data_IF_101922744087
#
_entry.id   IF_101922744087
#
_cell.length_a   1.000
_cell.length_b   1.000
_cell.length_c   1.000
_cell.angle_alpha   90.00
_cell.angle_beta   90.00
_cell.angle_gamma   90.00
#
_symmetry.space_group_name_H-M   'P 1'
#
loop_
_entity.id
_entity.type
_entity.pdbx_description
1 polymer ?
#
# COMPACT_ATOMS: atom_id res chain seq x y z
N UNK A 1 7.62 -3.48 40.40
CA UNK A 1 7.54 -3.34 38.79
C UNK A 1 7.64 -1.78 38.51
N UNK A 2 8.21 -1.35 38.11
CA UNK A 2 7.74 -0.12 37.76
C UNK A 2 6.84 -0.28 36.49
N UNK A 3 5.61 0.73 36.33
CA UNK A 3 5.06 0.51 34.89
C UNK A 3 5.50 0.43 34.10
N UNK A 4 6.77 0.45 33.60
CA UNK A 4 7.43 0.54 32.31
C UNK A 4 7.39 -1.24 31.83
N UNK A 5 7.57 -1.83 32.65
CA UNK A 5 7.83 -3.23 32.66
C UNK A 5 6.59 -4.45 32.38
N UNK A 6 5.20 -3.93 32.52
CA UNK A 6 4.04 -4.86 32.37
C UNK A 6 3.97 -5.63 31.50
N UNK A 7 4.10 -6.43 31.08
CA UNK A 7 3.84 -6.99 29.73
C UNK A 7 1.83 -7.03 29.24
N UNK A 8 1.32 -6.31 30.06
CA UNK A 8 -0.31 -5.92 29.59
C UNK A 8 0.04 -4.90 28.95
N UNK A 9 0.77 -3.77 29.52
CA UNK A 9 1.44 -2.31 28.66
C UNK A 9 1.67 -2.74 27.40
N UNK A 10 2.54 -3.69 27.61
CA UNK A 10 3.61 -3.56 26.08
C UNK A 10 2.31 -4.04 24.55
N UNK A 11 1.93 -4.94 25.46
CA UNK A 11 0.64 -5.75 24.37
C UNK A 11 -0.17 -4.59 24.17
N UNK A 12 -0.68 -3.66 25.16
CA UNK A 12 -1.85 -3.28 24.69
C UNK A 12 -1.34 -1.79 23.56
N UNK A 13 -0.03 -1.13 23.95
CA UNK A 13 0.88 -0.49 23.15
C UNK A 13 0.83 -0.89 21.91
N UNK A 14 1.16 -2.14 21.36
CA UNK A 14 1.55 -2.88 20.18
C UNK A 14 0.07 -3.11 19.20
N UNK A 15 -0.74 -3.68 20.21
CA UNK A 15 -2.56 -3.46 19.61
C UNK A 15 -3.22 -2.60 19.27
N UNK A 16 -2.56 -0.93 20.15
CA UNK A 16 -3.25 0.21 20.02
C UNK A 16 -2.24 0.60 18.43
N UNK A 17 -0.87 0.17 18.41
CA UNK A 17 0.07 0.92 17.20
C UNK A 17 -1.09 -0.20 15.22
N UNK A 18 -1.48 -0.87 15.65
CA UNK A 18 -2.69 -1.20 14.66
C UNK A 18 -3.90 -0.31 14.42
N UNK A 19 -4.45 0.24 15.48
CA UNK A 19 -5.67 1.18 15.39
C UNK A 19 -4.99 2.18 13.61
N UNK A 20 -6.19 2.43 13.44
CA UNK A 20 -5.88 3.30 11.86
C UNK A 20 -6.55 4.68 13.10
N UNK A 21 -5.90 5.61 13.01
CA UNK A 21 -7.05 6.89 12.78
C UNK A 21 -6.81 7.94 11.85
N UNK A 22 -7.39 9.44 11.83
CA UNK A 22 -7.14 10.43 11.15
C UNK A 22 -6.68 11.05 12.10
N UNK A 23 -5.44 11.74 11.38
CA UNK A 23 -4.31 12.59 12.21
C UNK A 23 -4.90 14.18 12.27
N UNK A 24 -4.87 14.58 13.32
CA UNK A 24 -5.57 16.35 13.73
C UNK A 24 -4.39 16.44 13.98
N UNK A 25 -4.67 18.30 14.28
CA UNK A 25 -3.66 19.01 15.17
C UNK A 25 -4.86 19.80 15.66
N UNK A 26 -4.82 19.82 17.32
CA UNK A 26 -5.98 20.35 18.09
C UNK A 26 -4.69 21.77 18.38
N UNK A 27 -5.39 23.02 18.52
CA UNK A 27 -5.07 24.30 18.49
C UNK A 27 -5.78 25.04 19.25
N UNK A 28 -5.73 25.95 19.98
CA UNK A 28 -6.18 27.01 21.05
C UNK A 28 -5.44 28.59 20.64
N UNK A 29 -6.14 29.49 21.06
CA UNK A 29 -5.64 30.88 20.99
C UNK A 29 -6.98 31.70 21.87
N UNK A 30 -6.22 32.55 22.86
CA UNK A 30 -6.61 33.55 23.74
C UNK A 30 -6.16 34.12 24.65
N UNK A 31 -6.98 34.83 25.99
CA UNK A 31 -6.10 35.05 27.35
C UNK A 31 -5.29 34.15 28.33
N UNK A 32 -5.07 32.78 27.66
CA UNK A 32 -4.14 31.58 27.72
C UNK A 32 -2.90 31.64 27.05
N UNK A 33 -3.34 32.25 25.76
CA UNK A 33 -2.05 32.37 24.99
C UNK A 33 -2.05 31.33 23.60
N UNK A 34 -1.55 31.26 22.76
CA UNK A 34 -1.75 30.14 21.22
C UNK A 34 -0.55 28.87 21.46
N UNK A 35 -1.32 27.95 21.34
CA UNK A 35 -1.04 26.37 21.62
C UNK A 35 -1.58 25.61 20.62
N UNK A 36 -0.40 24.50 20.28
CA UNK A 36 -1.66 23.46 19.37
C UNK A 36 -0.32 22.07 19.55
N UNK A 37 -0.88 21.03 19.60
CA UNK A 37 -0.54 19.65 19.85
C UNK A 37 -1.35 18.48 18.56
N UNK A 38 -0.44 17.43 18.36
CA UNK A 38 -0.76 16.43 17.21
C UNK A 38 -1.59 15.41 18.07
N UNK A 39 -2.83 15.37 17.55
CA UNK A 39 -3.69 13.80 18.52
C UNK A 39 -4.25 13.12 17.07
N UNK A 40 -4.52 11.90 17.21
CA UNK A 40 -5.12 10.70 16.66
C UNK A 40 -5.82 10.30 17.79
N UNK A 41 -6.32 10.64 18.90
CA UNK A 41 -7.09 10.60 19.80
C UNK A 41 -8.62 11.30 19.75
N UNK A 42 -9.25 11.34 18.89
CA UNK A 42 -10.77 12.22 18.50
C UNK A 42 -11.90 11.26 18.00
N UNK A 43 -13.01 11.95 18.49
CA UNK A 43 -14.13 10.82 17.59
C UNK A 43 -15.51 12.02 18.06
N UNK A 44 -16.32 12.14 17.20
CA UNK A 44 -17.32 12.48 16.77
C UNK A 44 -18.15 12.03 18.58
N UNK A 45 -19.12 12.75 18.79
CA UNK A 45 -19.92 12.48 20.23
C UNK A 45 -21.53 12.40 20.00
N UNK A 46 -21.95 13.39 19.37
CA UNK A 46 -23.43 13.73 19.23
C UNK A 46 -23.21 14.17 17.63
N UNK A 47 -24.16 14.07 16.72
CA UNK A 47 -25.04 15.16 16.18
C UNK A 47 -26.22 15.35 16.07
N UNK A 48 -27.03 14.89 17.01
CA UNK A 48 -28.09 14.95 17.38
C UNK A 48 -28.65 16.07 18.65
N UNK A 49 -28.50 17.23 18.22
CA UNK A 49 -28.09 18.48 19.23
C UNK A 49 -28.56 19.44 19.04
N UNK A 50 -28.73 20.66 19.15
CA UNK A 50 -28.59 21.93 18.82
C UNK A 50 -27.56 22.55 18.21
N UNK A 51 -26.07 21.47 18.81
CA UNK A 51 -24.96 22.00 18.24
C UNK A 51 -24.46 20.32 18.41
N UNK A 52 -23.47 20.41 17.14
CA UNK A 52 -23.05 18.97 17.02
C UNK A 52 -21.99 19.43 18.13
N UNK A 53 -21.43 18.12 18.47
CA UNK A 53 -20.41 17.81 19.79
C UNK A 53 -19.06 16.56 19.27
N UNK A 54 -18.09 16.88 19.73
CA UNK A 54 -17.16 16.10 19.75
C UNK A 54 -16.32 15.94 20.67
N UNK A 55 -15.38 14.92 20.67
CA UNK A 55 -14.18 14.69 22.28
C UNK A 55 -12.67 15.19 21.25
N UNK A 56 -11.67 15.33 22.11
CA UNK A 56 -10.40 14.90 21.99
C UNK A 56 -9.41 14.55 23.12
N UNK A 57 -8.52 13.67 23.27
CA UNK A 57 -8.12 13.61 24.57
C UNK A 57 -6.76 14.01 24.42
N UNK A 58 -5.70 14.68 25.49
CA UNK A 58 -4.93 15.69 25.61
C UNK A 58 -4.34 15.29 26.58
N UNK A 59 -3.02 14.99 26.70
CA UNK A 59 -1.28 15.07 27.73
C UNK A 59 -1.82 15.83 28.71
N UNK A 60 -2.21 15.83 30.26
CA UNK A 60 -2.62 16.52 31.21
C UNK A 60 -1.27 17.53 31.56
N UNK A 61 -0.02 17.21 30.73
CA UNK A 61 1.04 18.14 30.85
C UNK A 61 1.27 18.74 29.79
N UNK A 62 0.38 18.00 28.50
CA UNK A 62 0.48 19.21 27.09
C UNK A 62 0.15 20.79 28.00
N UNK A 63 0.90 21.45 26.98
CA UNK A 63 0.50 23.51 27.17
C UNK A 63 -0.58 23.36 26.91
N UNK A 64 -0.98 23.01 25.73
CA UNK A 64 -2.52 22.92 25.01
C UNK A 64 -3.70 22.18 26.23
N UNK A 65 -3.10 21.44 26.96
CA UNK A 65 -4.37 21.53 28.26
C UNK A 65 -4.68 22.19 28.87
N UNK A 66 -3.45 22.98 29.39
CA UNK A 66 -4.14 24.12 29.95
C UNK A 66 -4.43 25.54 28.87
N UNK A 67 -3.92 25.57 27.76
CA UNK A 67 -4.51 26.77 26.89
C UNK A 67 -5.98 26.43 26.51
N UNK A 68 -6.61 25.08 26.39
CA UNK A 68 -7.82 24.76 25.98
C UNK A 68 -8.74 24.94 27.80
N UNK A 69 -8.46 24.85 28.72
CA UNK A 69 -8.52 25.10 29.86
C UNK A 69 -8.93 26.53 30.15
N UNK A 70 -7.91 27.20 30.19
CA UNK A 70 -7.89 28.70 30.11
C UNK A 70 -8.82 29.67 28.84
N UNK A 71 -8.50 29.13 27.68
CA UNK A 71 -9.33 29.69 26.44
C UNK A 71 -10.58 29.37 26.44
N UNK A 72 -11.18 28.19 26.82
CA UNK A 72 -12.78 27.44 26.59
C UNK A 72 -12.46 27.31 25.51
N UNK A 73 -11.63 27.67 24.85
CA UNK A 73 -11.80 26.90 23.01
C UNK A 73 -11.00 26.22 22.37
N UNK A 74 -11.12 25.67 21.19
CA UNK A 74 -10.16 24.32 20.52
C UNK A 74 -10.74 24.54 19.32
N UNK A 75 -9.74 24.42 18.48
CA UNK A 75 -9.62 24.16 16.90
C UNK A 75 -9.30 22.44 16.84
N UNK A 76 -10.07 21.85 15.95
CA UNK A 76 -9.51 20.50 15.51
C UNK A 76 -9.46 20.35 14.29
N UNK A 77 -8.22 20.12 13.64
CA UNK A 77 -7.98 20.76 12.07
C UNK A 77 -7.81 19.62 12.01
N UNK A 78 -8.23 18.13 11.31
CA UNK A 78 -8.20 17.42 10.63
C UNK A 78 -7.32 17.13 8.89
N UNK A 79 -6.15 16.57 8.87
CA UNK A 79 -4.75 16.94 8.04
C UNK A 79 -4.89 15.90 6.85
N UNK A 80 -4.80 16.81 5.71
CA UNK A 80 -4.48 15.96 4.23
C UNK A 80 -3.46 14.94 4.22
N UNK A 81 -3.37 14.10 3.41
CA UNK A 81 -2.58 12.95 3.01
C UNK A 81 -0.96 14.22 2.83
N UNK A 82 -0.55 14.77 2.47
CA UNK A 82 0.69 15.39 2.54
C UNK A 82 0.76 16.41 2.82
N UNK A 83 -0.07 16.54 4.29
CA UNK A 83 0.51 17.93 5.75
C UNK A 83 1.30 16.65 6.82
N UNK A 84 1.88 15.76 6.43
CA UNK A 84 2.48 14.80 7.80
C UNK A 84 3.38 15.74 8.12
N UNK A 85 4.10 16.57 7.78
CA UNK A 85 4.94 17.41 7.72
C UNK A 85 4.74 18.56 9.66
N UNK A 86 2.98 18.99 9.19
CA UNK A 86 2.61 19.67 9.90
C UNK A 86 2.38 18.81 11.32
N UNK A 87 1.59 17.99 11.31
CA UNK A 87 1.67 16.84 12.13
C UNK A 87 2.75 16.22 13.24
N UNK A 88 4.14 15.94 12.45
CA UNK A 88 5.34 15.67 12.88
C UNK A 88 5.86 17.00 13.86
N UNK A 89 5.64 18.41 13.38
CA UNK A 89 6.22 19.41 14.27
C UNK A 89 5.08 19.30 15.62
N UNK A 90 3.75 19.58 15.34
CA UNK A 90 3.25 19.39 16.25
C UNK A 90 2.93 18.41 17.53
N UNK A 91 3.53 17.57 17.33
CA UNK A 91 4.16 15.91 17.67
C UNK A 91 5.54 15.85 18.20
N UNK A 92 6.26 17.42 18.22
CA UNK A 92 7.52 17.62 18.74
C UNK A 92 8.92 16.45 18.22
N UNK A 93 8.30 15.78 16.87
CA UNK A 93 9.47 15.17 16.11
C UNK A 93 10.26 16.06 15.18
N UNK A 94 9.91 17.16 14.95
CA UNK A 94 10.43 18.26 14.43
C UNK A 94 10.46 18.89 14.86
N UNK A 95 11.50 19.69 14.79
CA UNK A 95 10.85 21.46 15.67
C UNK A 95 12.00 22.27 14.59
N UNK A 96 11.24 23.27 13.86
CA UNK A 96 11.75 23.89 12.94
C UNK A 96 12.98 24.41 13.93
N UNK A 97 14.17 25.12 12.81
CA UNK A 97 15.18 26.11 13.44
C UNK A 97 15.45 27.17 14.40
N UNK A 98 14.97 27.24 15.58
CA UNK A 98 14.82 28.61 16.26
C UNK A 98 13.44 28.93 16.07
N UNK A 99 12.55 28.91 15.50
CA UNK A 99 11.12 29.36 15.33
C UNK A 99 9.95 28.77 16.21
N UNK A 100 9.09 29.54 15.79
CA UNK A 100 7.49 28.89 16.67
C UNK A 100 7.10 27.76 15.58
N UNK A 101 6.52 27.03 16.71
CA UNK A 101 5.52 25.35 15.74
C UNK A 101 4.79 26.33 14.75
N UNK A 102 4.12 26.87 14.61
CA UNK A 102 2.93 28.02 14.27
C UNK A 102 3.79 28.62 12.59
N UNK A 103 5.12 28.17 12.55
CA UNK A 103 6.00 28.95 11.65
C UNK A 103 5.55 27.59 10.71
N UNK A 104 5.21 26.50 10.46
CA UNK A 104 5.22 25.76 9.40
C UNK A 104 4.16 25.64 8.66
N UNK A 105 3.45 26.20 8.64
CA UNK A 105 2.38 26.06 7.95
C UNK A 105 1.53 28.05 7.84
N UNK A 106 0.78 28.27 7.06
CA UNK A 106 -0.06 29.28 7.46
C UNK A 106 -1.09 28.82 7.73
N UNK A 107 -1.21 30.11 8.82
CA UNK A 107 -3.13 29.96 9.80
C UNK A 107 -4.23 31.10 9.69
N UNK A 108 -5.54 30.51 9.80
CA UNK A 108 -6.50 31.38 9.33
C UNK A 108 -7.22 31.36 10.91
N UNK A 109 -7.69 32.37 11.25
CA UNK A 109 -8.20 32.39 12.76
C UNK A 109 -10.05 31.99 12.54
N UNK A 110 -10.08 31.02 13.23
CA UNK A 110 -11.34 30.68 13.02
C UNK A 110 -12.40 31.54 13.86
N UNK A 111 -13.97 31.15 14.23
CA UNK A 111 -15.23 31.94 14.54
C UNK A 111 -14.42 31.88 16.12
N UNK A 112 -13.74 31.17 16.78
CA UNK A 112 -13.67 31.54 18.35
C UNK A 112 -12.99 31.94 17.99
N UNK A 113 -11.41 32.55 17.56
CA UNK A 113 -10.39 32.32 17.69
C UNK A 113 -9.29 31.43 17.41
N UNK A 114 -9.71 30.60 17.61
CA UNK A 114 -8.68 29.54 17.82
C UNK A 114 -8.20 28.99 16.09
N UNK A 115 -6.95 29.11 15.98
CA UNK A 115 -6.01 28.78 14.77
C UNK A 115 -6.63 27.80 14.04
N UNK A 116 -6.49 27.96 12.60
CA UNK A 116 -7.08 27.05 11.76
C UNK A 116 -6.06 26.85 10.61
N UNK A 117 -5.65 25.88 10.53
CA UNK A 117 -4.71 25.13 9.61
C UNK A 117 -5.26 25.61 8.12
N UNK A 118 -4.13 26.70 7.15
CA UNK A 118 -4.26 26.84 6.03
C UNK A 118 -4.82 25.34 4.71
N UNK A 119 -5.98 25.54 3.91
CA UNK A 119 -5.95 24.25 3.80
C UNK A 119 -5.84 23.17 4.14
N UNK A 120 -7.02 22.87 5.22
CA UNK A 120 -7.12 21.85 6.18
C UNK A 120 -7.93 20.52 5.31
N UNK A 121 -8.08 19.22 5.85
CA UNK A 121 -9.34 18.94 5.01
C UNK A 121 -10.30 19.04 5.99
N UNK A 122 -10.86 19.06 7.20
CA UNK A 122 -12.25 19.80 8.12
C UNK A 122 -11.07 20.60 9.10
N UNK A 123 -12.29 21.30 9.31
CA UNK A 123 -11.86 22.03 10.66
C UNK A 123 -12.71 22.33 11.01
N UNK A 124 -13.11 21.43 12.66
CA UNK A 124 -14.40 21.50 13.81
C UNK A 124 -13.54 23.07 14.85
N UNK A 125 -14.23 23.85 14.65
CA UNK A 125 -13.72 24.67 15.68
C UNK A 125 -15.21 25.10 16.91
N UNK A 126 -14.53 24.83 17.92
CA UNK A 126 -15.00 24.29 18.87
C UNK A 126 -15.07 24.98 20.50
N UNK A 127 -16.11 25.36 21.16
CA UNK A 127 -16.32 25.78 22.16
C UNK A 127 -16.13 24.74 23.63
N UNK A 128 -14.96 24.68 24.27
CA UNK A 128 -15.33 23.74 25.44
C UNK A 128 -16.60 23.55 26.00
N UNK A 129 -17.08 22.59 26.63
CA UNK A 129 -18.31 22.10 27.14
C UNK A 129 -18.26 21.29 28.47
N UNK A 130 -17.21 20.19 28.42
CA UNK A 130 -17.39 19.70 29.39
C UNK A 130 -15.61 18.98 29.36
N UNK A 131 -14.99 18.91 30.16
CA UNK A 131 -13.25 18.24 30.65
C UNK A 131 -13.42 16.83 32.05
N UNK A 132 -13.19 15.85 31.72
CA UNK A 132 -12.93 15.12 32.81
C UNK A 132 -11.35 14.66 32.43
N UNK A 133 -10.48 14.18 33.49
CA UNK A 133 -9.32 13.33 33.79
C UNK A 133 -9.52 12.21 33.58
N UNK A 134 -8.78 11.11 33.06
CA UNK A 134 -8.58 9.70 33.12
C UNK A 134 -7.03 9.31 33.12
N UNK A 135 -6.49 8.69 33.91
CA UNK A 135 -5.17 9.02 34.07
C UNK A 135 -4.34 9.82 33.73
N UNK A 136 -3.53 9.64 32.33
CA UNK A 136 -2.20 10.53 32.47
C UNK A 136 -3.15 11.83 31.17
N UNK A 137 -4.51 11.56 30.47
CA UNK A 137 -5.19 12.19 29.79
C UNK A 137 -5.90 13.13 30.06
N UNK A 138 -6.36 14.45 29.76
CA UNK A 138 -7.83 15.12 29.62
C UNK A 138 -8.95 15.09 28.78
N UNK A 139 -9.85 14.14 28.84
CA UNK A 139 -10.80 14.27 27.61
C UNK A 139 -11.80 15.85 27.87
N UNK A 140 -11.52 16.13 26.48
CA UNK A 140 -12.50 17.44 26.58
C UNK A 140 -13.44 17.46 25.52
N UNK A 141 -14.85 17.84 25.85
CA UNK A 141 -16.03 17.99 25.15
C UNK A 141 -16.41 19.04 24.12
N UNK A 142 -16.24 19.38 23.13
CA UNK A 142 -16.69 20.54 22.79
C UNK A 142 -18.00 20.45 21.82
N UNK A 143 -18.84 21.65 21.93
CA UNK A 143 -19.65 21.74 21.25
C UNK A 143 -18.60 22.67 19.54
N UNK A 144 -19.55 22.12 18.52
CA UNK A 144 -18.48 22.33 16.94
C UNK A 144 -19.68 23.80 16.90
N UNK A 145 -18.89 25.10 16.97
CA UNK A 145 -19.54 26.19 15.99
C UNK A 145 -19.49 26.49 14.71
N UNK A 146 -18.46 25.66 14.33
CA UNK A 146 -18.75 26.13 12.66
C UNK A 146 -17.80 24.71 12.28
N UNK A 147 -18.41 24.54 10.77
CA UNK A 147 -17.30 23.64 10.53
C UNK A 147 -16.67 24.09 9.55
N UNK A 148 -15.45 23.88 8.56
CA UNK A 148 -14.97 23.98 7.74
C UNK A 148 -14.24 22.83 6.52
N UNK A 149 -14.81 22.58 5.19
CA UNK A 149 -14.46 21.36 5.01
C UNK A 149 -14.02 22.06 3.22
N UNK A 150 -12.94 21.35 3.01
CA UNK A 150 -12.18 21.31 1.61
C UNK A 150 -12.50 20.09 0.94
N UNK A 151 -12.53 19.80 0.12
CA UNK A 151 -12.98 18.87 -0.92
C UNK A 151 -11.54 18.77 -1.48
N UNK A 152 -11.46 17.38 -2.17
CA UNK A 152 -10.12 17.38 -3.18
C UNK A 152 -8.82 16.89 -2.87
N UNK A 153 -9.08 15.98 -1.66
CA UNK A 153 -7.97 15.30 -0.97
C UNK A 153 -8.22 14.07 -0.26
N UNK A 154 -7.62 13.58 0.33
CA UNK A 154 -7.53 12.49 1.05
C UNK A 154 -7.36 12.44 2.72
N UNK A 155 -7.43 12.44 3.50
CA UNK A 155 -7.43 11.96 4.96
C UNK A 155 -5.93 11.77 4.93
N UNK A 156 -4.94 12.24 5.99
CA UNK A 156 -3.77 11.54 7.12
C UNK A 156 -4.09 10.44 7.43
N UNK A 157 -4.14 9.61 7.85
CA UNK A 157 -4.00 7.90 8.55
C UNK A 157 -2.60 8.18 9.10
N UNK A 158 -3.02 7.65 10.15
CA UNK A 158 -1.28 6.94 11.59
C UNK A 158 -1.60 5.61 11.72
N UNK A 159 -1.62 4.81 11.12
CA UNK A 159 -1.18 3.26 11.40
C UNK A 159 0.03 2.56 11.78
N UNK A 160 0.49 1.54 12.62
CA UNK A 160 1.39 0.99 12.38
C UNK A 160 2.75 1.62 12.70
N UNK A 161 2.32 2.81 13.29
CA UNK A 161 3.83 3.51 13.42
C UNK A 161 3.98 4.32 12.49
N UNK A 162 3.27 4.37 11.22
CA UNK A 162 3.70 5.29 9.81
C UNK A 162 2.10 5.93 9.65
N UNK A 163 2.71 6.84 8.66
CA UNK A 163 1.48 7.76 7.89
C UNK A 163 1.34 7.11 6.42
N UNK A 164 -0.28 7.34 6.08
CA UNK A 164 -0.77 6.84 5.14
C UNK A 164 -1.89 7.57 4.19
N UNK A 165 -2.54 7.21 3.67
CA UNK A 165 -3.42 8.07 3.17
C UNK A 165 -4.28 6.57 2.79
N UNK A 166 -6.16 6.64 3.01
CA UNK A 166 -6.98 5.83 2.43
C UNK A 166 -6.75 5.47 1.25
N UNK A 167 -7.00 4.15 0.80
CA UNK A 167 -7.63 3.94 -0.56
C UNK A 167 -9.13 3.12 0.02
N UNK A 168 -9.83 4.06 -0.95
CA UNK A 168 -11.59 3.20 -1.32
C UNK A 168 -11.49 2.14 -1.73
N UNK A 169 -12.26 1.55 -1.18
CA UNK A 169 -12.30 0.17 -1.58
C UNK A 169 -13.08 -0.31 -2.82
N UNK A 170 -13.86 0.88 -3.08
CA UNK A 170 -14.66 1.03 -4.01
C UNK A 170 -14.31 2.29 -5.23
N UNK A 171 -12.95 2.98 -5.08
CA UNK A 171 -12.04 3.10 -6.32
C UNK A 171 -10.76 2.88 -6.85
N UNK A 172 -10.49 1.62 -6.04
CA UNK A 172 -10.32 0.53 -6.58
C UNK A 172 -10.75 -0.45 -7.24
N UNK A 173 -11.69 -0.33 -7.55
CA UNK A 173 -13.35 -0.28 -7.85
C UNK A 173 -14.25 -0.05 -9.30
N UNK A 174 -14.20 1.43 -9.22
CA UNK A 174 -14.86 2.33 -10.30
C UNK A 174 -13.59 3.30 -11.33
N UNK A 175 -13.24 2.78 -11.69
CA UNK A 175 -13.48 3.11 -13.19
C UNK A 175 -15.11 3.63 -13.82
N UNK A 176 -15.33 4.29 -13.09
CA UNK A 176 -17.04 4.22 -13.62
C UNK A 176 -17.59 4.31 -15.02
N UNK A 177 -17.45 3.56 -15.60
CA UNK A 177 -18.56 3.06 -16.90
C UNK A 177 -19.68 1.68 -16.20
N UNK A 178 -20.79 2.22 -16.76
CA UNK A 178 -22.24 1.91 -16.81
C UNK A 178 -22.14 0.36 -16.75
N UNK A 179 -22.81 -0.47 -16.37
CA UNK A 179 -21.83 -2.12 -16.33
C UNK A 179 -22.82 -2.75 -17.36
N UNK A 180 -22.14 -2.17 -18.50
CA UNK A 180 -22.67 -2.85 -19.99
C UNK A 180 -22.08 -3.77 -20.52
N UNK A 181 -22.89 -4.91 -21.35
CA UNK A 181 -22.29 -6.44 -21.03
C UNK A 181 -20.70 -6.35 -22.06
N UNK A 182 -20.27 -5.11 -22.78
CA UNK A 182 -19.20 -4.62 -23.35
C UNK A 182 -18.26 -4.06 -22.73
N UNK A 183 -18.39 -3.82 -20.85
CA UNK A 183 -17.16 -3.38 -20.33
C UNK A 183 -16.78 -4.72 -19.63
N UNK A 184 -15.44 -4.88 -19.91
CA UNK A 184 -14.07 -5.58 -19.03
C UNK A 184 -13.21 -4.83 -17.79
N UNK A 185 -13.45 -5.20 -17.46
CA UNK A 185 -12.58 -4.90 -15.50
C UNK A 185 -11.64 -6.67 -15.43
N UNK A 186 -10.41 -5.80 -15.84
CA UNK A 186 -9.09 -6.62 -14.79
C UNK A 186 -8.38 -6.24 -13.99
N UNK A 187 -8.05 -7.23 -13.32
CA UNK A 187 -7.58 -7.44 -11.86
C UNK A 187 -5.68 -8.09 -12.49
N UNK A 188 -4.85 -7.32 -12.32
CA UNK A 188 -3.49 -7.72 -12.25
C UNK A 188 -2.51 -8.17 -11.71
N UNK A 189 -1.87 -8.39 -11.22
CA UNK A 189 -0.62 -8.53 -10.69
C UNK A 189 0.67 -7.49 -11.12
N UNK A 190 0.85 -6.39 -10.04
CA UNK A 190 1.59 -5.44 -10.44
C UNK A 190 2.76 -6.37 -11.98
N UNK A 191 3.38 -7.19 -11.39
CA UNK A 191 4.64 -7.77 -12.68
C UNK A 191 4.28 -8.27 -13.58
N UNK A 192 2.67 -8.78 -13.40
CA UNK A 192 2.24 -9.39 -14.84
C UNK A 192 1.85 -8.57 -15.52
N UNK A 193 1.39 -7.32 -14.87
CA UNK A 193 0.76 -6.26 -15.98
C UNK A 193 1.23 -5.83 -17.21
N UNK A 194 2.86 -5.40 -17.13
CA UNK A 194 3.17 -4.61 -18.07
C UNK A 194 4.33 -5.95 -19.30
N UNK A 195 4.13 -7.57 -18.98
CA UNK A 195 4.30 -8.47 -19.31
C UNK A 195 3.31 -9.30 -20.56
N UNK A 196 1.98 -8.89 -19.77
CA UNK A 196 1.25 -10.08 -20.50
C UNK A 196 -0.16 -9.07 -20.89
N UNK A 197 -0.45 -7.75 -19.99
CA UNK A 197 -1.62 -7.30 -20.45
C UNK A 197 -1.54 -6.50 -21.88
N UNK A 198 -0.76 -5.75 -22.13
CA UNK A 198 -0.61 -5.02 -23.38
C UNK A 198 -0.53 -6.69 -24.69
N UNK A 199 0.04 -6.97 -24.39
CA UNK A 199 -0.34 -8.48 -25.61
C UNK A 199 -1.33 -8.78 -25.51
N UNK A 200 -2.15 -9.18 -24.71
CA UNK A 200 -3.65 -9.72 -24.64
C UNK A 200 -4.47 -8.77 -25.25
N UNK A 201 -4.16 -7.47 -24.76
CA UNK A 201 -5.65 -6.27 -25.33
C UNK A 201 -5.48 -6.14 -26.49
N UNK A 202 -3.96 -6.23 -26.88
CA UNK A 202 -4.23 -5.61 -28.50
C UNK A 202 -4.87 -6.89 -29.67
N UNK A 203 -4.25 -7.64 -29.06
CA UNK A 203 -4.97 -9.20 -29.46
C UNK A 203 -6.67 -9.04 -29.53
N UNK A 204 -7.25 -8.82 -28.16
CA UNK A 204 -8.59 -8.66 -27.77
C UNK A 204 -9.44 -7.59 -28.52
N UNK A 205 -8.43 -6.27 -28.52
CA UNK A 205 -9.32 -5.06 -29.80
C UNK A 205 -9.76 -5.46 -31.05
N UNK A 206 -8.45 -6.76 -31.35
CA UNK A 206 -8.15 -6.96 -32.83
C UNK A 206 -9.47 -8.12 -33.25
N UNK A 207 -9.90 -9.19 -31.80
CA UNK A 207 -11.31 -9.71 -32.02
C UNK A 207 -12.32 -9.31 -32.08
N UNK A 208 -12.78 -7.97 -31.59
CA UNK A 208 -14.26 -7.45 -31.56
C UNK A 208 -14.19 -6.09 -31.47
N UNK A 209 -15.30 -5.37 -31.62
CA UNK A 209 -15.88 -4.13 -32.31
C UNK A 209 -16.67 -3.99 -30.42
N UNK A 210 -15.77 -2.95 -30.21
CA UNK A 210 -15.77 -1.87 -28.53
C UNK A 210 -16.33 -2.67 -27.74
N UNK A 211 -15.19 -3.16 -27.01
CA UNK A 211 -14.83 -3.75 -25.73
C UNK A 211 -13.99 -2.45 -25.09
N UNK A 212 -14.77 -2.10 -24.11
CA UNK A 212 -14.60 -0.92 -22.90
C UNK A 212 -13.29 -1.75 -21.81
N UNK A 213 -12.20 -1.40 -21.84
CA UNK A 213 -11.42 -2.18 -20.80
C UNK A 213 -10.54 -1.37 -19.86
N UNK A 214 -10.92 -1.79 -18.74
CA UNK A 214 -10.18 -1.06 -17.43
C UNK A 214 -9.70 -1.72 -16.60
N UNK A 215 -8.71 -1.24 -15.56
CA UNK A 215 -7.73 -2.18 -15.51
C UNK A 215 -7.27 -1.87 -13.78
N UNK A 216 -7.33 -3.05 -12.72
CA UNK A 216 -6.98 -2.60 -11.46
C UNK A 216 -5.51 -3.51 -11.27
N UNK A 217 -4.59 -3.24 -11.37
CA UNK A 217 -3.18 -3.52 -11.49
C UNK A 217 -2.47 -3.29 -10.27
N UNK A 218 -2.41 -4.24 -8.84
CA UNK A 218 -1.62 -4.27 -7.57
C UNK A 218 -1.26 -5.36 -7.40
N UNK A 219 -1.10 -5.43 -5.93
CA UNK A 219 -0.45 -6.76 -5.29
C UNK A 219 -1.67 -7.55 -5.19
N UNK A 220 -1.54 -8.58 -5.08
CA UNK A 220 -2.80 -9.90 -4.89
C UNK A 220 -3.94 -9.69 -3.87
N UNK A 221 -3.29 -9.03 -2.45
CA UNK A 221 -4.45 -8.62 -2.10
C UNK A 221 -5.49 -7.82 -2.38
N UNK A 222 -5.37 -6.64 -3.20
CA UNK A 222 -6.05 -5.84 -3.74
C UNK A 222 -6.77 -6.21 -5.31
N UNK A 223 -5.97 -7.14 -5.94
CA UNK A 223 -6.49 -7.70 -7.35
C UNK A 223 -7.88 -8.78 -6.72
N UNK A 224 -7.54 -9.49 -5.20
CA UNK A 224 -8.42 -10.20 -4.89
C UNK A 224 -9.82 -9.81 -4.62
N UNK A 225 -9.50 -8.67 -3.74
CA UNK A 225 -10.75 -7.35 -2.70
C UNK A 225 -10.92 -7.38 -3.81
N UNK A 226 -10.48 -7.03 -5.10
CA UNK A 226 -11.32 -6.25 -6.39
C UNK A 226 -12.51 -7.23 -6.59
N UNK A 227 -11.79 -8.50 -6.69
CA UNK A 227 -12.63 -9.42 -7.68
C UNK A 227 -14.13 -9.86 -6.38
N UNK A 228 -14.09 -9.73 -5.35
CA UNK A 228 -15.11 -9.73 -4.28
C UNK A 228 -15.74 -8.88 -4.14
N UNK A 229 -15.37 -7.47 -4.36
CA UNK A 229 -16.05 -6.29 -4.44
C UNK A 229 -16.66 -5.60 -5.24
N UNK A 230 -17.02 -6.72 -6.28
CA UNK A 230 -17.27 -6.76 -7.97
C UNK A 230 -16.57 -5.14 -8.14
N UNK A 231 -14.99 -4.84 -8.38
CA UNK A 231 -14.66 -3.95 -8.66
C UNK A 231 -13.76 -4.54 -9.98
N UNK A 232 -13.58 -5.76 -10.32
CA UNK A 232 -13.11 -6.55 -11.64
C UNK A 232 -14.13 -8.06 -12.00
N UNK A 233 -13.96 -8.18 -12.90
CA UNK A 233 -14.87 -9.06 -13.51
C UNK A 233 -14.10 -10.76 -13.55
N UNK A 234 -12.51 -9.97 -13.74
CA UNK A 234 -11.69 -11.38 -13.88
C UNK A 234 -10.03 -10.81 -13.53
N UNK A 235 -9.43 -11.53 -13.13
CA UNK A 235 -7.95 -11.24 -12.83
C UNK A 235 -7.26 -12.37 -13.11
N UNK A 236 -5.80 -12.02 -13.20
CA UNK A 236 -4.65 -12.58 -13.50
C UNK A 236 -3.72 -12.15 -12.63
N UNK A 237 -3.28 -13.58 -11.34
CA UNK A 237 -2.50 -13.62 -10.55
C UNK A 237 -2.01 -14.70 -10.00
N UNK A 238 -1.29 -15.41 -8.89
CA UNK A 238 -0.52 -16.26 -8.45
C UNK A 238 -1.80 -17.00 -7.44
N UNK A 239 -1.36 -18.33 -7.90
CA UNK A 239 -1.99 -19.29 -6.70
C UNK A 239 -1.49 -19.22 -5.37
N UNK A 240 -1.70 -18.85 -4.64
CA UNK A 240 -1.06 -18.74 -3.13
C UNK A 240 -2.43 -18.37 -2.00
N UNK A 241 -3.31 -19.61 -1.96
CA UNK A 241 -4.40 -19.43 -1.21
C UNK A 241 -5.64 -18.99 -1.35
N UNK A 242 -5.92 -18.99 -2.80
CA UNK A 242 -7.23 -18.05 -2.77
C UNK A 242 -8.44 -18.45 -2.23
N UNK A 243 -9.17 -17.50 -1.56
CA UNK A 243 -10.47 -17.90 -0.83
C UNK A 243 -11.41 -18.71 -1.16
N UNK A 244 -12.30 -19.82 -0.17
CA UNK A 244 -13.62 -20.59 -0.50
C UNK A 244 -14.36 -19.80 -1.88
N UNK A 245 -14.45 -18.32 -2.13
CA UNK A 245 -15.45 -17.76 -3.00
C UNK A 245 -14.98 -17.76 -4.29
N UNK A 246 -13.20 -18.06 -4.47
CA UNK A 246 -12.70 -17.77 -5.69
C UNK A 246 -12.77 -18.97 -7.01
N UNK A 247 -13.09 -18.76 -7.45
CA UNK A 247 -12.40 -19.84 -8.85
C UNK A 247 -11.14 -19.67 -9.20
N UNK A 248 -10.93 -21.06 -9.51
CA UNK A 248 -9.31 -20.63 -9.86
C UNK A 248 -9.07 -21.51 -11.48
N UNK A 249 -8.60 -21.03 -12.11
CA UNK A 249 -8.12 -21.46 -13.30
C UNK A 249 -6.42 -21.32 -13.72
N UNK A 250 -5.91 -22.44 -13.44
CA UNK A 250 -3.82 -22.25 -13.51
C UNK A 250 -3.94 -22.15 -15.10
N UNK A 251 -3.28 -21.54 -15.64
CA UNK A 251 -2.76 -21.17 -16.87
C UNK A 251 -1.52 -21.14 -17.10
N UNK A 252 -0.23 -21.05 -16.54
CA UNK A 252 0.93 -21.46 -16.19
C UNK A 252 1.78 -21.93 -15.30
N UNK A 253 2.82 -22.15 -15.71
CA UNK A 253 3.83 -22.16 -14.03
C UNK A 253 4.94 -21.43 -14.32
N UNK A 254 5.33 -20.50 -13.27
CA UNK A 254 6.37 -19.36 -13.75
C UNK A 254 7.38 -20.40 -12.73
N UNK A 255 8.25 -20.63 -13.29
CA UNK A 255 9.51 -21.46 -12.64
C UNK A 255 10.64 -19.91 -12.16
N UNK A 256 11.02 -20.13 -11.04
CA UNK A 256 12.01 -18.91 -10.71
C UNK A 256 13.11 -19.20 -11.47
N UNK A 257 14.03 -18.29 -11.66
CA UNK A 257 15.32 -18.03 -12.18
C UNK A 257 16.32 -16.75 -11.39
N UNK A 258 17.16 -16.80 -11.76
CA UNK A 258 18.53 -16.02 -11.10
C UNK A 258 18.55 -15.03 -11.98
N UNK A 259 18.47 -13.44 -11.86
CA UNK A 259 18.85 -12.40 -12.18
C UNK A 259 20.59 -11.97 -11.66
N UNK A 260 21.59 -12.00 -12.81
CA UNK A 260 22.98 -11.80 -12.42
C UNK A 260 23.09 -10.37 -13.54
N UNK A 261 24.09 -9.67 -13.38
CA UNK A 261 24.64 -9.15 -13.98
C UNK A 261 25.07 -9.75 -15.00
N UNK A 262 25.52 -9.12 -16.31
CA UNK A 262 26.14 -9.88 -17.25
C UNK A 262 27.25 -9.69 -17.14
N UNK A 263 28.17 -9.61 -16.80
CA UNK A 263 29.49 -9.57 -16.09
C UNK A 263 30.02 -10.40 -15.12
N UNK A 264 28.89 -11.13 -14.62
CA UNK A 264 29.28 -12.15 -13.67
C UNK A 264 29.91 -13.26 -14.08
N UNK A 265 30.39 -13.47 -13.06
CA UNK A 265 31.38 -15.03 -12.96
C UNK A 265 30.55 -16.26 -13.43
N UNK A 266 29.53 -16.22 -12.72
CA UNK A 266 28.26 -17.14 -12.98
C UNK A 266 27.14 -16.80 -14.10
N UNK A 267 27.64 -15.74 -14.74
CA UNK A 267 26.50 -15.50 -16.32
C UNK A 267 26.96 -16.63 -17.11
N UNK A 268 28.09 -17.11 -17.29
CA UNK A 268 28.85 -18.21 -18.21
C UNK A 268 27.95 -19.39 -17.61
N UNK A 269 27.45 -19.96 -16.93
CA UNK A 269 26.70 -21.26 -16.54
C UNK A 269 25.55 -21.09 -17.09
N UNK A 270 24.94 -22.31 -17.54
CA UNK A 270 23.67 -22.39 -18.21
C UNK A 270 22.87 -22.65 -16.69
N UNK A 271 22.95 -22.98 -16.06
CA UNK A 271 21.70 -22.95 -14.57
C UNK A 271 23.00 -22.95 -13.50
N UNK A 272 22.23 -22.37 -12.54
CA UNK A 272 23.11 -21.69 -10.95
C UNK A 272 22.37 -22.68 -9.85
N UNK A 273 23.07 -22.91 -9.34
CA UNK A 273 22.59 -23.35 -7.67
C UNK A 273 22.16 -22.67 -6.71
N UNK A 274 21.11 -23.43 -5.94
CA UNK A 274 21.18 -21.87 -5.11
C UNK A 274 22.22 -21.90 -3.81
N UNK A 275 22.67 -22.75 -4.00
CA UNK A 275 23.76 -23.00 -2.46
C UNK A 275 24.85 -21.63 -2.79
N UNK A 276 24.99 -21.84 -4.34
CA UNK A 276 26.83 -21.08 -4.51
C UNK A 276 26.05 -19.39 -4.49
N UNK A 277 24.00 -19.80 -4.68
CA UNK A 277 23.76 -17.87 -4.90
C UNK A 277 23.67 -17.52 -3.14
N UNK A 278 24.04 -18.29 -2.39
CA UNK A 278 23.29 -18.04 -0.78
C UNK A 278 24.89 -17.48 -0.58
N UNK A 279 25.56 -18.00 -0.80
CA UNK A 279 27.21 -17.19 -0.37
C UNK A 279 27.59 -15.42 -0.83
N UNK A 280 26.91 -14.92 -2.30
CA UNK A 280 26.45 -13.86 -2.97
C UNK A 280 25.29 -12.88 -1.87
N UNK A 281 25.42 -11.76 -2.44
CA UNK A 281 24.39 -10.43 -1.52
C UNK A 281 23.10 -10.62 -2.44
N UNK A 282 22.25 -11.25 -1.93
CA UNK A 282 21.45 -10.76 -2.74
C UNK A 282 20.21 -9.72 -2.34
N UNK A 283 20.03 -9.40 -3.45
CA UNK A 283 18.82 -7.81 -3.74
C UNK A 283 16.89 -8.85 -3.91
N UNK A 284 16.53 -8.36 -2.84
CA UNK A 284 15.08 -9.01 -2.10
C UNK A 284 13.94 -8.00 -2.91
N UNK A 285 13.45 -8.71 -3.88
CA UNK A 285 11.90 -7.93 -4.27
C UNK A 285 10.95 -8.05 -2.96
N UNK A 286 10.78 -7.09 -2.14
CA UNK A 286 10.02 -7.08 -1.18
C UNK A 286 8.79 -6.96 -1.34
N UNK A 287 7.86 -7.82 -1.58
CA UNK A 287 6.59 -7.36 -1.83
C UNK A 287 5.53 -9.02 -1.52
N UNK A 288 4.79 -8.97 -1.04
CA UNK A 288 4.10 -10.08 -0.98
C UNK A 288 3.27 -10.26 -2.19
N UNK A 289 3.15 -11.49 -2.50
CA UNK A 289 3.60 -12.89 -1.96
C UNK A 289 5.24 -13.26 -2.65
N UNK A 290 5.27 -12.47 -3.33
CA UNK A 290 7.06 -13.17 -3.76
C UNK A 290 8.13 -12.94 -2.93
N UNK A 291 8.39 -11.99 -1.91
CA UNK A 291 8.99 -11.95 -0.52
C UNK A 291 8.90 -13.58 0.18
N UNK A 292 7.82 -14.09 0.47
CA UNK A 292 7.55 -15.41 1.01
C UNK A 292 7.48 -16.28 -0.09
N UNK A 293 8.00 -16.12 -0.93
CA UNK A 293 7.74 -17.28 -1.61
C UNK A 293 9.50 -17.59 -2.09
N UNK A 294 9.99 -16.43 -2.64
CA UNK A 294 11.87 -16.81 -2.56
C UNK A 294 12.41 -17.06 -1.25
N UNK A 295 11.75 -16.43 -0.64
CA UNK A 295 12.77 -16.50 1.06
C UNK A 295 12.28 -18.46 1.32
N UNK A 296 10.99 -18.70 0.97
CA UNK A 296 10.67 -20.16 0.95
C UNK A 296 11.13 -21.22 -0.09
N UNK A 297 11.75 -20.91 -0.61
CA UNK A 297 13.09 -21.55 -1.92
C UNK A 297 14.10 -21.46 -1.05
N UNK A 298 14.60 -20.84 -0.39
CA UNK A 298 15.66 -21.10 0.38
C UNK A 298 15.59 -22.01 2.03
N UNK A 299 14.41 -21.95 2.45
CA UNK A 299 13.74 -22.78 3.42
C UNK A 299 14.09 -24.36 3.00
N UNK A 300 13.10 -24.39 2.40
CA UNK A 300 13.03 -26.06 1.89
C UNK A 300 14.36 -26.28 1.06
N UNK A 301 15.71 -25.71 0.86
CA UNK A 301 16.93 -26.37 0.84
C UNK A 301 17.88 -26.34 1.73
N UNK A 302 17.28 -25.97 3.32
CA UNK A 302 17.72 -25.44 4.03
C UNK A 302 18.73 -24.45 4.49
N UNK A 303 18.74 -23.71 3.34
CA UNK A 303 20.26 -22.12 3.34
C UNK A 303 19.21 -21.29 3.69
N UNK A 304 20.23 -20.28 3.95
CA UNK A 304 20.37 -18.86 4.15
C UNK A 304 20.66 -18.11 3.38
N UNK A 305 19.93 -17.42 2.84
CA UNK A 305 20.37 -15.77 1.63
C UNK A 305 20.65 -14.90 2.12
N UNK A 306 22.02 -14.43 1.97
CA UNK A 306 22.42 -13.11 2.42
C UNK A 306 21.74 -11.46 1.91
N UNK A 307 20.97 -11.49 2.49
CA UNK A 307 19.96 -10.63 1.91
C UNK A 307 20.69 -8.83 2.43
N UNK A 308 21.08 -8.35 0.86
CA UNK A 308 21.85 -7.19 1.54
C UNK A 308 20.72 -5.92 1.22
N UNK A 309 19.56 -6.22 0.20
CA UNK A 309 19.00 -4.94 0.03
C UNK A 309 17.41 -5.66 -0.07
N UNK A 310 16.74 -4.44 0.30
CA UNK A 310 14.91 -5.18 -0.14
C UNK A 310 14.88 -3.89 -0.33
N UNK A 311 13.81 -3.97 -1.71
CA UNK A 311 12.93 -2.87 -2.48
C UNK A 311 11.61 -3.47 -3.12
N UNK A 312 10.78 -2.81 -2.85
CA UNK A 312 9.00 -3.25 -3.93
C UNK A 312 9.03 -2.78 -5.15
N UNK A 313 10.60 -2.65 -5.77
CA UNK A 313 10.65 -2.03 -7.11
C UNK A 313 11.08 -3.32 -8.07
N UNK A 314 10.15 -3.78 -8.71
CA UNK A 314 10.99 -4.67 -9.89
C UNK A 314 12.12 -3.95 -10.36
N UNK A 315 11.74 -2.82 -11.61
CA UNK A 315 13.26 -2.29 -11.81
C UNK A 315 14.26 -1.81 -11.33
N UNK A 316 13.87 -1.48 -9.92
CA UNK A 316 15.40 -1.28 -8.60
C UNK A 316 15.76 -2.54 -8.61
N UNK A 317 15.23 -3.45 -8.65
CA UNK A 317 16.07 -4.78 -8.29
C UNK A 317 16.85 -5.13 -9.82
N UNK A 318 16.31 -4.83 -10.75
CA UNK A 318 16.90 -5.27 -12.17
C UNK A 318 18.49 -3.96 -12.01
N UNK A 319 17.83 -2.76 -11.87
CA UNK A 319 19.00 -1.40 -11.84
C UNK A 319 19.88 -1.92 -10.54
N UNK A 320 19.70 -2.32 -9.55
CA UNK A 320 20.86 -2.76 -8.96
C UNK A 320 21.88 -3.73 -8.94
N UNK A 321 21.10 -5.19 -9.65
CA UNK A 321 21.63 -6.58 -10.12
C UNK A 321 22.35 -6.07 -11.47
N UNK A 322 21.82 -5.15 -12.08
CA UNK A 322 23.10 -4.63 -13.38
C UNK A 322 24.15 -4.11 -12.59
N UNK A 323 24.41 -3.49 -11.63
CA UNK A 323 24.99 -2.89 -10.83
C UNK A 323 26.31 -3.73 -10.42
N UNK A 324 26.35 -4.88 -10.62
CA UNK A 324 26.61 -5.53 -9.73
C UNK A 324 26.69 -5.68 -8.02
N UNK A 325 25.69 -5.00 -7.85
CA UNK A 325 24.99 -5.15 -6.01
C UNK A 325 24.93 -6.06 -5.63
N UNK A 326 24.36 -7.41 -6.38
CA UNK A 326 23.65 -8.44 -6.04
C UNK A 326 23.36 -9.32 -6.98
N UNK A 327 22.61 -10.63 -6.50
CA UNK A 327 21.59 -11.44 -7.47
C UNK A 327 20.07 -11.47 -6.74
N UNK A 328 19.36 -11.30 -8.16
CA UNK A 328 18.14 -11.73 -7.27
C UNK A 328 17.69 -12.78 -8.05
N UNK A 329 16.54 -13.42 -6.99
CA UNK A 329 15.61 -14.47 -8.01
C UNK A 329 14.13 -13.63 -8.32
N UNK A 330 13.74 -13.76 -9.83
CA UNK A 330 12.74 -13.58 -10.13
C UNK A 330 11.62 -14.69 -10.58
N UNK A 331 10.57 -14.48 -11.43
CA UNK A 331 9.98 -15.24 -12.01
C UNK A 331 9.34 -14.50 -13.27
N UNK A 332 8.92 -13.42 -13.57
CA UNK A 332 8.21 -12.62 -14.45
C UNK A 332 9.62 -11.95 -15.54
N UNK A 333 9.72 -12.17 -16.61
CA UNK A 333 11.08 -11.86 -17.44
C UNK A 333 10.29 -10.83 -18.16
N UNK A 334 10.89 -9.56 -18.40
CA UNK A 334 10.88 -8.97 -19.36
C UNK A 334 11.39 -9.01 -20.77
N UNK A 335 10.88 -8.43 -21.77
CA UNK A 335 11.29 -9.08 -23.29
C UNK A 335 12.59 -8.36 -23.54
N UNK A 336 13.10 -7.39 -22.65
CA UNK A 336 14.70 -7.01 -22.26
C UNK A 336 15.45 -7.61 -21.75
N UNK A 337 16.87 -7.64 -22.07
CA UNK A 337 17.76 -7.86 -21.02
C UNK A 337 18.21 -6.40 -20.59
N UNK A 338 18.21 -5.44 -20.75
CA UNK A 338 18.94 -4.26 -20.11
C UNK A 338 17.86 -3.30 -19.50
N UNK A 339 18.47 -2.76 -18.07
CA UNK A 339 17.98 -1.89 -17.06
C UNK A 339 17.59 -0.30 -17.40
N UNK A 340 16.89 -0.27 -16.79
CA UNK A 340 16.75 1.04 -17.26
C UNK A 340 17.70 2.57 -17.20
N UNK A 341 18.49 2.05 -16.34
CA UNK A 341 20.27 2.69 -16.05
C UNK A 341 20.97 2.25 -17.33
N UNK A 342 21.14 1.48 -17.99
CA UNK A 342 21.46 0.90 -19.22
C UNK A 342 22.70 -0.32 -18.94
N UNK A 343 22.62 -0.56 -18.01
CA UNK A 343 23.12 -1.85 -17.80
C UNK A 343 22.53 -3.32 -18.33
N UNK A 344 23.29 -4.11 -18.35
CA UNK A 344 22.95 -5.71 -19.11
C UNK A 344 22.66 -6.66 -17.86
N UNK A 345 21.78 -7.17 -18.11
CA UNK A 345 21.46 -8.51 -16.81
C UNK A 345 21.29 -9.52 -17.90
N UNK A 346 21.81 -10.46 -17.09
CA UNK A 346 21.17 -12.35 -17.65
C UNK A 346 20.40 -12.62 -16.29
N UNK A 347 19.36 -13.33 -17.06
CA UNK A 347 18.00 -14.44 -16.43
C UNK A 347 18.60 -16.21 -16.96
N UNK A 348 18.91 -16.58 -15.79
CA UNK A 348 19.48 -18.04 -15.79
C UNK A 348 18.72 -19.47 -14.73
N UNK A 349 18.32 -20.19 -15.63
CA UNK A 349 17.54 -20.96 -14.59
C UNK A 349 18.47 -21.76 -13.13
N UNK A 350 17.77 -21.96 -12.23
CA UNK A 350 18.06 -22.33 -11.00
C UNK A 350 18.34 -24.40 -11.46
N UNK A 351 19.60 -24.23 -10.67
CA UNK A 351 20.09 -25.96 -10.90
C UNK A 351 18.79 -26.96 -9.94
N UNK A 352 18.64 -26.14 -8.67
CA UNK A 352 17.91 -27.07 -8.25
C UNK A 352 16.41 -27.30 -8.63
N UNK A 353 15.78 -28.37 -8.12
CA UNK A 353 14.28 -28.58 -8.19
C UNK A 353 13.75 -27.68 -7.25
N UNK A 354 12.81 -26.86 -7.66
CA UNK A 354 12.05 -26.02 -6.73
C UNK A 354 10.74 -25.68 -7.27
N UNK A 355 9.86 -25.52 -5.92
CA UNK A 355 8.16 -25.54 -6.53
C UNK A 355 8.06 -24.53 -7.07
N UNK A 356 7.23 -24.22 -8.81
CA UNK A 356 7.03 -23.22 -9.25
C UNK A 356 5.92 -22.92 -9.10
N UNK A 357 6.22 -21.16 -9.07
CA UNK A 357 4.81 -20.55 -8.78
C UNK A 357 3.54 -20.99 -10.06
N UNK A 358 2.21 -20.89 -9.68
CA UNK A 358 1.29 -21.38 -10.52
C UNK A 358 0.55 -19.56 -11.19
N UNK A 359 0.45 -19.45 -12.14
CA UNK A 359 0.04 -18.11 -12.65
C UNK A 359 -1.48 -18.79 -13.20
N UNK A 360 -2.54 -17.56 -12.20
CA UNK A 360 -3.80 -18.34 -12.45
C UNK A 360 -4.95 -17.62 -12.78
N UNK A 361 -6.34 -17.55 -13.85
CA UNK A 361 -6.83 -16.55 -13.90
C UNK A 361 -7.96 -17.14 -12.90
N UNK A 362 -8.71 -15.77 -11.96
CA UNK A 362 -9.45 -15.90 -10.67
C UNK A 362 -10.73 -15.39 -11.22
N UNK A 363 -11.59 -15.58 -11.14
CA UNK A 363 -12.89 -15.40 -11.16
C UNK A 363 -13.72 -15.69 -9.71
N UNK A 364 -14.69 -14.88 -9.64
CA UNK A 364 -15.99 -15.41 -8.25
C UNK A 364 -16.70 -16.50 -9.03
N UNK A 365 -16.55 -17.63 -8.09
CA UNK A 365 -17.55 -18.98 -8.26
C UNK A 365 -18.84 -18.96 -8.40
N UNK A 366 -19.69 -18.27 -8.20
CA UNK A 366 -21.36 -18.20 -8.29
C UNK A 366 -21.50 -16.96 -9.28
N UNK A 367 -20.25 -16.18 -9.87
CA UNK A 367 -21.06 -15.27 -10.62
C UNK A 367 -20.87 -16.22 -12.06
N UNK A 368 -21.10 -15.28 -12.90
CA UNK A 368 -21.56 -15.56 -14.55
C UNK A 368 -20.66 -14.38 -14.90
N UNK A 369 -19.69 -15.22 -16.14
CA UNK A 369 -18.82 -14.58 -16.64
C UNK A 369 -19.53 -13.17 -17.73
N UNK A 370 -19.62 -12.33 -17.81
CA UNK A 370 -19.42 -11.23 -19.19
C UNK A 370 -19.24 -12.17 -20.05
N UNK A 371 -19.74 -11.95 -21.21
CA UNK A 371 -18.91 -12.20 -23.07
C UNK A 371 -17.77 -11.47 -23.14
N UNK A 372 -17.44 -10.06 -22.59
CA UNK A 372 -15.68 -9.91 -22.55
C UNK A 372 -14.85 -10.47 -21.96
N UNK A 373 -15.46 -10.81 -20.35
CA UNK A 373 -14.39 -11.69 -19.45
C UNK A 373 -14.23 -13.24 -19.97
N UNK A 374 -15.63 -13.58 -20.89
CA UNK A 374 -15.36 -14.71 -21.34
C UNK A 374 -13.94 -15.00 -22.40
N UNK A 375 -14.38 -14.01 -23.36
CA UNK A 375 -13.67 -13.83 -24.44
C UNK A 375 -12.10 -13.94 -23.71
N UNK A 376 -11.61 -12.91 -23.06
CA UNK A 376 -10.43 -12.23 -22.25
C UNK A 376 -9.82 -13.62 -22.09
N UNK A 377 -10.47 -14.75 -20.67
CA UNK A 377 -10.29 -15.92 -20.55
C UNK A 377 -9.83 -16.95 -21.55
N UNK A 378 -10.56 -16.73 -22.77
CA UNK A 378 -9.96 -18.01 -23.90
C UNK A 378 -8.87 -17.14 -24.49
N UNK A 379 -8.36 -16.17 -24.61
CA UNK A 379 -7.06 -15.74 -24.94
C UNK A 379 -6.07 -15.58 -24.05
N UNK A 380 -6.34 -15.54 -22.99
CA UNK A 380 -5.58 -16.04 -21.59
C UNK A 380 -4.81 -17.35 -22.07
N UNK A 381 -5.91 -18.07 -21.97
CA UNK A 381 -5.37 -20.14 -22.42
C UNK A 381 -4.86 -19.88 -23.50
N UNK A 382 -5.24 -19.38 -24.49
CA UNK A 382 -4.00 -19.62 -25.70
C UNK A 382 -2.74 -18.74 -25.58
N UNK A 383 -2.78 -17.58 -25.52
CA UNK A 383 -1.31 -17.09 -24.60
C UNK A 383 -0.66 -18.08 -23.96
N UNK A 384 -1.20 -18.36 -23.05
CA UNK A 384 -0.19 -19.19 -22.23
C UNK A 384 0.08 -20.77 -22.70
N UNK A 385 -0.71 -21.16 -23.50
CA UNK A 385 -0.69 -22.42 -24.16
C UNK A 385 0.50 -22.52 -25.16
N UNK A 386 0.04 -21.45 -25.84
CA UNK A 386 1.50 -21.46 -26.89
C UNK A 386 2.83 -20.94 -26.40
N UNK A 387 2.50 -20.14 -25.25
CA UNK A 387 3.86 -19.79 -24.37
C UNK A 387 4.83 -21.13 -24.14
N UNK A 388 4.22 -21.95 -23.47
CA UNK A 388 4.52 -23.18 -23.17
C UNK A 388 5.26 -24.05 -24.03
N UNK A 389 4.58 -24.18 -24.93
CA UNK A 389 5.43 -25.02 -26.64
C UNK A 389 6.33 -24.07 -26.82
N UNK A 390 6.18 -22.99 -27.05
CA UNK A 390 7.46 -21.89 -27.59
C UNK A 390 8.66 -21.80 -26.69
N UNK A 391 8.75 -22.02 -25.21
CA UNK A 391 9.91 -22.89 -24.26
C UNK A 391 10.12 -23.83 -24.59
N UNK A 392 9.35 -24.77 -24.41
CA UNK A 392 9.88 -26.44 -24.95
C UNK A 392 10.55 -26.41 -26.07
N UNK A 393 10.26 -25.24 -27.39
CA UNK A 393 11.36 -25.69 -28.66
C UNK A 393 12.25 -24.82 -28.77
N UNK A 394 12.33 -23.93 -27.82
CA UNK A 394 13.65 -23.34 -27.65
C UNK A 394 14.98 -24.13 -26.70
N UNK A 395 14.02 -24.67 -25.78
CA UNK A 395 15.49 -25.58 -25.20
C UNK A 395 16.00 -26.64 -26.24
N UNK A 396 15.42 -27.30 -27.25
CA UNK A 396 15.43 -28.63 -27.98
C UNK A 396 16.28 -28.28 -29.23
N UNK A 397 16.49 -26.62 -29.37
CA UNK A 397 16.71 -26.68 -31.25
C UNK A 397 18.27 -26.09 -30.94
N UNK A 398 19.68 -26.30 -29.79
CA UNK A 398 21.01 -26.65 -29.41
C UNK A 398 21.34 -27.71 -28.93
N UNK A 399 20.91 -28.74 -29.74
CA UNK A 399 21.79 -29.93 -29.80
C UNK A 399 22.73 -29.79 -31.03
#
# INVERSE_FOLDING_TARGET
MKASDDPGRERFISGMSHAANTVSVVTTDGPAGRSGVTVSAMSSVSADSEMPTLLICVHHLSPVCGGILGNRVFCVNLLRDDQSFVADTFAGRVLPAGEDKFSCTMWATGKTGAPVVVNHLVAFDCELIQNFRVGSHVIFVGQVVETIIHDGHAPLIYANRGYGTPLRLDEAAVTGQVDEPNNLRIGCFFTFAPVYLPRLIAELERQNQEIDVSFIVGHQGQVLEALRSNACDIALSYDLQLDRQIRIEQLAEAKPYVLLPASHELASLERVPMHDLAKLPMILLQRPPSEQYFLGLYRELGIEPNIRFRTPSFEMVRGLVGRNLGYSLLTTRPATNTTHDGCSVVALPLADEVSPGRIVLATVKDRELKLAAKQFASLCRKFFTKASEGLQKHDSREN
#
